data_IF_875120243879
#
_entry.id   IF_875120243879
#
_cell.length_a   1.000
_cell.length_b   1.000
_cell.length_c   1.000
_cell.angle_alpha   90.00
_cell.angle_beta   90.00
_cell.angle_gamma   90.00
#
_symmetry.space_group_name_H-M   'P 1'
#
loop_
_entity.id
_entity.type
_entity.pdbx_description
1 polymer ?
#
# COMPACT_ATOMS: atom_id res chain seq x y z
N UNK A 1 0.77 17.96 -17.74
CA UNK A 1 -0.38 18.12 -18.64
C UNK A 1 -0.60 19.64 -19.10
N UNK A 2 -0.49 19.63 -19.91
CA UNK A 2 -0.72 21.09 -20.77
C UNK A 2 -2.02 21.69 -20.67
N UNK A 3 -2.53 20.90 -20.05
CA UNK A 3 -4.39 22.25 -20.07
C UNK A 3 -4.17 22.20 -18.97
N UNK A 4 -3.43 21.89 -17.58
CA UNK A 4 -3.24 21.93 -16.35
C UNK A 4 -2.74 22.81 -15.99
N UNK A 5 -1.44 23.41 -16.63
CA UNK A 5 -0.27 24.74 -16.57
C UNK A 5 -1.29 25.66 -17.48
N UNK A 6 -1.98 25.41 -18.42
CA UNK A 6 -2.61 26.35 -18.75
C UNK A 6 -4.03 27.29 -17.70
N UNK A 7 -4.30 26.48 -17.45
CA UNK A 7 -6.13 26.55 -16.24
C UNK A 7 -5.18 27.49 -15.64
N UNK A 8 -3.74 27.04 -14.71
CA UNK A 8 -3.21 27.54 -13.33
C UNK A 8 -3.01 28.93 -14.08
N UNK A 9 -2.31 29.58 -15.13
CA UNK A 9 -1.83 30.71 -15.56
C UNK A 9 -2.74 31.41 -15.90
N UNK A 10 -3.79 30.94 -16.60
CA UNK A 10 -5.08 32.04 -16.71
C UNK A 10 -6.60 31.68 -15.62
N UNK A 11 -6.31 31.57 -14.93
CA UNK A 11 -7.50 31.34 -13.37
C UNK A 11 -7.76 32.76 -13.18
N UNK A 12 -8.99 33.15 -13.49
CA UNK A 12 -9.60 34.35 -13.38
C UNK A 12 -9.49 35.36 -11.91
N UNK A 13 -9.16 34.08 -10.61
CA UNK A 13 -8.75 34.46 -9.34
C UNK A 13 -7.79 33.62 -8.85
N UNK A 14 -7.02 34.66 -7.96
CA UNK A 14 -5.42 33.51 -7.67
C UNK A 14 -6.01 32.53 -6.39
N UNK A 15 -5.70 31.28 -6.93
CA UNK A 15 -6.12 30.08 -6.48
C UNK A 15 -5.40 30.02 -4.75
N UNK A 16 -6.27 29.89 -3.86
CA UNK A 16 -5.92 29.85 -2.36
C UNK A 16 -4.97 28.22 -1.57
N UNK A 17 -4.42 28.47 -0.97
CA UNK A 17 -3.93 27.31 -0.53
C UNK A 17 -4.24 26.03 -0.38
N UNK A 18 -5.91 26.02 -0.29
CA UNK A 18 -6.20 24.55 -0.61
C UNK A 18 -6.43 24.30 -1.80
N UNK A 19 -6.90 25.47 -2.39
CA UNK A 19 -7.12 24.78 -3.90
C UNK A 19 -5.51 24.26 -4.46
N UNK A 20 -4.90 24.88 -4.48
CA UNK A 20 -3.45 24.60 -4.54
C UNK A 20 -2.96 23.50 -4.31
N UNK A 21 -3.09 22.93 -2.65
CA UNK A 21 -3.13 21.80 -2.40
C UNK A 21 -4.42 20.46 -2.96
N UNK A 22 -5.00 20.86 -3.44
CA UNK A 22 -6.53 20.01 -4.21
C UNK A 22 -5.58 19.53 -5.19
N UNK A 23 -5.23 20.34 -6.30
CA UNK A 23 -4.70 20.44 -7.66
C UNK A 23 -3.47 19.45 -7.60
N UNK A 24 -2.33 19.65 -6.58
CA UNK A 24 -1.29 18.76 -6.73
C UNK A 24 -1.89 17.38 -6.55
N UNK A 25 -2.58 17.36 -5.45
CA UNK A 25 -2.96 15.66 -4.96
C UNK A 25 -3.50 14.80 -6.70
N UNK A 26 -4.29 16.35 -6.91
CA UNK A 26 -5.04 15.69 -7.91
C UNK A 26 -4.23 14.94 -9.48
N UNK A 27 -2.73 16.10 -9.32
CA UNK A 27 -1.88 15.63 -10.49
C UNK A 27 -1.33 14.41 -10.06
N UNK A 28 -0.90 14.39 -8.74
CA UNK A 28 -0.18 13.27 -8.56
C UNK A 28 -1.07 11.78 -8.40
N UNK A 29 -2.36 11.88 -8.25
CA UNK A 29 -3.07 10.43 -8.17
C UNK A 29 -3.10 10.10 -9.77
N UNK A 30 -2.89 11.07 -11.06
CA UNK A 30 -2.90 10.88 -12.30
C UNK A 30 -1.97 10.25 -12.43
N UNK A 31 -0.45 10.79 -11.95
CA UNK A 31 0.46 10.48 -12.08
C UNK A 31 1.20 11.85 -13.00
N UNK A 32 1.07 12.80 -12.74
CA UNK A 32 1.47 14.15 -13.56
C UNK A 32 2.51 15.03 -12.32
N UNK A 33 3.63 13.61 -12.19
CA UNK A 33 4.59 14.16 -11.78
C UNK A 33 5.44 15.79 -11.52
N UNK A 34 5.38 16.23 -13.26
CA UNK A 34 5.85 17.45 -13.50
C UNK A 34 4.72 19.05 -13.09
N UNK A 35 3.11 18.47 -13.71
CA UNK A 35 1.98 19.17 -13.13
C UNK A 35 2.20 19.49 -11.09
N UNK A 36 2.24 18.18 -11.06
CA UNK A 36 2.62 18.46 -9.52
C UNK A 36 3.60 19.48 -8.99
N UNK A 37 4.88 18.90 -9.19
CA UNK A 37 6.03 19.82 -8.84
C UNK A 37 5.75 20.99 -9.43
N UNK A 38 5.48 21.28 -10.79
CA UNK A 38 5.01 23.17 -10.86
C UNK A 38 4.24 23.63 -9.99
N UNK A 39 3.05 23.00 -9.46
CA UNK A 39 2.01 23.94 -8.00
C UNK A 39 2.75 24.18 -7.22
N UNK A 40 4.14 23.46 -6.48
CA UNK A 40 4.38 23.40 -5.59
C UNK A 40 5.02 25.01 -4.95
N UNK A 41 4.09 25.64 -3.58
CA UNK A 41 4.22 26.62 -3.27
C UNK A 41 5.55 26.77 -3.21
N UNK A 42 6.53 27.67 -3.37
CA UNK A 42 7.57 28.39 -2.55
C UNK A 42 8.69 28.18 -1.32
N UNK A 43 8.70 27.08 -1.25
CA UNK A 43 9.57 26.59 -0.06
C UNK A 43 9.06 25.09 0.46
N UNK A 44 8.05 24.73 -0.24
CA UNK A 44 6.99 23.31 -0.31
C UNK A 44 8.05 22.54 -0.58
N UNK A 45 7.43 21.25 -0.53
CA UNK A 45 8.24 19.80 -0.87
C UNK A 45 7.04 19.08 -1.37
N UNK A 46 7.07 18.78 -2.85
CA UNK A 46 6.38 17.88 -3.33
C UNK A 46 5.74 16.32 -2.59
N UNK A 47 6.78 16.06 -1.33
CA UNK A 47 6.40 14.87 -0.62
C UNK A 47 5.01 15.09 0.49
N UNK A 48 5.39 16.87 0.71
CA UNK A 48 4.55 17.03 1.43
C UNK A 48 3.08 16.39 1.43
N UNK A 49 2.71 16.99 -0.14
CA UNK A 49 1.08 16.43 -0.85
C UNK A 49 0.65 14.78 -1.00
N UNK A 50 2.11 13.84 -0.34
CA UNK A 50 1.48 12.82 -1.06
C UNK A 50 1.04 11.66 -0.39
N UNK A 51 1.01 11.79 1.26
CA UNK A 51 0.31 11.08 2.16
C UNK A 51 -1.44 9.49 1.90
N UNK A 52 -1.47 10.78 0.76
CA UNK A 52 -2.55 9.92 0.50
C UNK A 52 -3.40 9.44 -1.26
N UNK A 53 -2.35 9.13 -2.04
CA UNK A 53 -1.98 8.73 -2.98
C UNK A 53 -1.22 7.86 -3.32
N UNK A 54 -1.89 6.56 -3.83
CA UNK A 54 -1.71 5.54 -3.39
C UNK A 54 -1.37 4.73 -5.14
N UNK A 55 0.00 5.81 -5.59
CA UNK A 55 0.54 5.78 -6.56
C UNK A 55 2.52 4.71 -6.36
N UNK A 56 2.42 3.86 -7.03
CA UNK A 56 3.88 3.56 -6.72
C UNK A 56 5.18 4.40 -6.31
N UNK A 57 4.85 5.55 -7.94
CA UNK A 57 5.95 6.34 -7.86
C UNK A 57 5.89 7.15 -6.36
N UNK A 58 4.89 7.30 -6.10
CA UNK A 58 4.61 8.78 -5.27
C UNK A 58 4.80 7.91 -3.64
N UNK A 59 4.27 6.57 -3.69
CA UNK A 59 5.28 5.80 -2.59
C UNK A 59 6.46 5.11 -2.58
N UNK A 60 7.27 5.34 -3.50
CA UNK A 60 8.68 5.46 -3.59
C UNK A 60 9.16 7.17 -3.37
N UNK A 61 8.38 8.27 -3.70
CA UNK A 61 9.03 9.21 -3.21
C UNK A 61 8.98 8.91 -1.57
N UNK A 62 7.85 8.96 -1.30
CA UNK A 62 7.51 8.81 0.43
C UNK A 62 8.98 8.41 1.32
N UNK A 63 9.11 6.88 0.51
CA UNK A 63 10.04 5.93 0.94
C UNK A 63 11.74 6.85 0.72
N UNK A 64 11.70 7.03 -0.48
CA UNK A 64 12.96 8.25 -0.32
C UNK A 64 13.26 8.73 0.37
N UNK A 65 12.11 9.93 0.59
CA UNK A 65 12.23 10.80 1.48
C UNK A 65 12.31 10.77 3.18
N UNK A 66 12.01 9.45 3.36
CA UNK A 66 12.24 8.81 4.97
C UNK A 66 10.74 9.02 5.59
N UNK A 67 10.02 9.02 5.03
CA UNK A 67 8.53 9.54 5.73
C UNK A 67 8.13 7.97 5.97
N UNK A 68 8.27 7.12 5.05
CA UNK A 68 7.95 5.96 5.85
C UNK A 68 9.04 4.61 6.56
N UNK A 69 9.76 5.63 7.36
CA UNK A 69 10.32 4.94 8.39
C UNK A 69 10.03 5.80 9.73
N UNK A 70 9.70 7.04 9.55
CA UNK A 70 9.00 7.78 10.74
C UNK A 70 7.88 7.11 10.78
N UNK A 71 6.63 6.90 10.36
CA UNK A 71 5.28 6.58 10.11
C UNK A 71 5.11 5.32 10.09
N UNK A 72 4.98 4.03 11.01
CA UNK A 72 4.55 2.68 10.48
C UNK A 72 3.05 2.57 9.93
N UNK A 73 2.67 3.35 10.23
CA UNK A 73 0.99 3.37 9.81
C UNK A 73 0.78 3.25 8.15
N UNK A 74 1.29 4.47 7.97
CA UNK A 74 1.79 5.34 6.24
C UNK A 74 2.67 3.91 6.00
N UNK A 75 3.60 3.18 6.65
CA UNK A 75 4.44 2.19 5.88
C UNK A 75 3.73 0.97 5.16
N UNK A 76 2.80 0.14 6.79
CA UNK A 76 1.78 -0.73 6.78
C UNK A 76 0.42 -0.06 5.30
N UNK A 77 0.10 0.56 4.93
CA UNK A 77 -0.50 1.30 4.11
C UNK A 77 -0.09 0.84 3.19
N UNK A 78 0.79 1.65 2.89
CA UNK A 78 1.66 1.61 1.56
C UNK A 78 2.29 -0.10 1.01
N UNK A 79 2.41 -0.80 1.75
CA UNK A 79 2.64 -2.44 1.64
C UNK A 79 1.26 -2.66 0.64
N UNK A 80 0.06 -2.70 1.40
CA UNK A 80 -1.39 -3.08 1.12
C UNK A 80 -1.75 -2.53 -0.39
N UNK A 81 -1.14 -1.29 -0.44
CA UNK A 81 -1.62 0.02 -1.67
C UNK A 81 -0.40 -0.60 -2.95
N UNK A 82 0.85 -1.17 -2.62
CA UNK A 82 1.93 -1.45 -3.47
C UNK A 82 1.29 -2.89 -3.94
N UNK A 83 0.88 -3.91 -3.25
CA UNK A 83 0.26 -5.31 -3.48
C UNK A 83 -0.48 -5.46 -4.75
N UNK A 84 -1.52 -4.17 -4.76
CA UNK A 84 -2.51 -4.50 -6.44
C UNK A 84 -1.35 -4.09 -7.54
N UNK A 85 -0.13 -3.44 -7.34
CA UNK A 85 0.76 -2.84 -8.35
C UNK A 85 1.83 -3.95 -8.88
N UNK A 86 1.94 -5.07 -7.91
CA UNK A 86 2.97 -6.57 -7.93
C UNK A 86 4.57 -5.50 -7.36
N UNK A 87 4.32 -4.66 -6.85
CA UNK A 87 5.55 -4.31 -6.68
C UNK A 87 6.53 -4.22 -5.30
N UNK A 88 6.64 -5.45 -5.39
CA UNK A 88 7.39 -6.48 -4.26
C UNK A 88 8.38 -5.84 -4.15
N UNK A 89 9.61 -5.39 -4.78
CA UNK A 89 11.05 -4.59 -4.80
C UNK A 89 10.49 -3.45 -3.51
N UNK A 90 9.37 -2.54 -3.74
CA UNK A 90 9.37 -1.26 -2.66
C UNK A 90 8.30 -2.27 -1.08
N UNK A 91 7.70 -2.87 -1.34
CA UNK A 91 7.23 -3.81 -0.40
C UNK A 91 8.70 -4.12 0.51
N UNK A 92 9.39 -4.81 0.15
CA UNK A 92 10.31 -5.68 0.98
C UNK A 92 11.48 -4.21 1.31
N UNK A 93 11.59 -3.61 0.73
CA UNK A 93 12.30 -1.88 0.99
C UNK A 93 11.68 -1.32 2.01
N UNK A 94 10.26 -1.10 2.26
CA UNK A 94 9.39 -0.67 3.45
C UNK A 94 9.64 -1.72 4.57
N UNK A 95 9.57 -2.94 4.62
CA UNK A 95 9.39 -3.98 5.11
C UNK A 95 10.77 -3.87 6.08
N UNK A 96 11.84 -3.99 5.40
CA UNK A 96 12.78 -3.39 5.87
C UNK A 96 13.27 -2.29 7.01
N UNK A 97 12.49 -1.51 6.66
CA UNK A 97 12.95 0.05 7.60
C UNK A 97 12.65 -0.20 9.20
N UNK A 98 10.95 -1.56 8.85
CA UNK A 98 10.84 -1.82 10.09
C UNK A 98 11.17 -3.11 10.79
N UNK A 99 11.90 -4.10 10.22
CA UNK A 99 12.78 -5.05 10.66
C UNK A 99 13.91 -4.77 11.30
N UNK A 100 13.83 -6.02 12.57
CA UNK A 100 12.89 -6.70 13.72
C UNK A 100 11.58 -5.85 13.81
N UNK A 101 10.01 -6.57 13.47
CA UNK A 101 9.34 -5.85 14.41
C UNK A 101 9.29 -5.30 15.27
N UNK A 102 9.43 -4.21 15.64
CA UNK A 102 9.92 -3.68 17.07
C UNK A 102 8.51 -4.05 17.92
N UNK A 103 9.00 -4.21 19.50
CA UNK A 103 8.12 -4.90 20.16
C UNK A 103 7.26 -4.10 20.22
N UNK A 104 5.71 -4.44 20.65
CA UNK A 104 4.84 -3.28 21.03
C UNK A 104 4.50 -2.14 21.69
N UNK A 105 5.80 -1.99 22.83
CA UNK A 105 6.01 -1.16 23.35
C UNK A 105 6.24 0.36 23.16
N UNK A 106 6.44 0.70 21.67
CA UNK A 106 6.87 2.25 21.39
C UNK A 106 6.27 2.52 20.17
N UNK A 107 5.07 1.80 19.54
CA UNK A 107 4.08 2.32 18.28
C UNK A 107 2.51 1.45 18.89
N UNK A 108 1.84 2.22 19.52
CA UNK A 108 0.05 1.81 19.03
C UNK A 108 -0.48 1.60 17.25
N UNK A 109 0.57 0.59 16.79
CA UNK A 109 0.35 0.36 15.44
C UNK A 109 0.13 -1.22 14.84
N UNK A 110 -1.07 -1.37 14.80
CA UNK A 110 -1.12 -3.12 14.55
C UNK A 110 -0.73 -3.51 12.64
N UNK A 111 0.74 -3.86 12.40
CA UNK A 111 0.54 -4.18 11.08
C UNK A 111 -0.42 -5.11 10.62
N UNK A 112 -1.20 -6.20 11.43
CA UNK A 112 -1.75 -7.50 11.04
C UNK A 112 -3.18 -6.82 9.78
N UNK A 113 -3.61 -5.89 10.28
CA UNK A 113 -4.38 -5.41 9.28
C UNK A 113 -4.15 -5.18 7.79
N UNK A 114 -3.49 -4.61 7.98
CA UNK A 114 -3.07 -4.03 6.29
C UNK A 114 -1.99 -4.90 5.37
N UNK A 115 -1.22 -5.71 6.45
CA UNK A 115 -0.81 -7.18 5.78
C UNK A 115 -1.68 -8.20 5.47
N UNK A 116 -3.05 -8.50 6.14
CA UNK A 116 -4.09 -9.10 5.68
C UNK A 116 -4.71 -8.71 4.55
N UNK A 117 -4.74 -7.48 3.84
CA UNK A 117 -5.42 -7.24 2.61
C UNK A 117 -4.57 -6.76 2.00
N UNK A 118 -2.72 -6.95 2.09
CA UNK A 118 -2.37 -7.13 1.49
C UNK A 118 -2.00 -8.34 0.34
N UNK A 119 -2.15 -9.10 1.75
CA UNK A 119 -2.30 -10.80 0.69
C UNK A 119 -3.38 -11.16 -0.02
N UNK A 120 -4.38 -10.52 0.41
CA UNK A 120 -5.76 -10.66 -0.65
C UNK A 120 -5.75 -9.98 -1.93
N UNK A 121 -5.16 -8.32 -1.72
CA UNK A 121 -4.47 -7.89 -3.18
C UNK A 121 -3.71 -8.79 -3.99
N UNK A 122 -2.70 -9.17 -3.15
CA UNK A 122 -1.68 -10.83 -4.28
C UNK A 122 -2.10 -11.23 -4.68
N UNK A 123 -3.46 -11.63 -4.14
CA UNK A 123 -4.59 -13.41 -4.19
C UNK A 123 -5.15 -12.71 -5.80
N UNK A 124 -5.90 -11.01 -5.55
CA UNK A 124 -6.85 -11.05 -6.47
C UNK A 124 -5.85 -10.73 -7.84
N UNK A 125 -5.06 -10.35 -8.29
CA UNK A 125 -4.27 -9.79 -9.07
C UNK A 125 -3.21 -11.13 -9.51
N UNK A 126 -2.89 -12.17 -8.64
CA UNK A 126 -2.08 -13.17 -8.96
C UNK A 126 -0.36 -13.02 -8.78
N UNK A 127 0.09 -12.19 -7.79
CA UNK A 127 1.19 -11.81 -7.94
C UNK A 127 2.18 -12.52 -7.01
N UNK A 128 2.23 -14.07 -7.72
CA UNK A 128 2.44 -15.47 -6.69
C UNK A 128 3.63 -14.61 -5.70
N UNK A 129 4.92 -14.49 -5.99
CA UNK A 129 5.69 -13.97 -5.72
C UNK A 129 5.68 -12.72 -4.25
N UNK A 130 4.85 -12.14 -4.45
CA UNK A 130 4.40 -10.99 -3.09
C UNK A 130 3.64 -12.22 -2.35
N UNK A 131 2.66 -12.78 -2.73
CA UNK A 131 1.72 -14.00 -2.10
C UNK A 131 2.52 -15.11 -1.21
N UNK A 132 3.81 -15.52 -1.84
CA UNK A 132 4.59 -16.39 -0.67
C UNK A 132 5.12 -15.29 0.13
N UNK A 133 5.45 -14.31 -0.17
CA UNK A 133 6.35 -13.40 0.57
C UNK A 133 5.58 -13.11 2.00
N UNK A 134 4.20 -12.86 1.60
CA UNK A 134 3.21 -12.29 2.85
C UNK A 134 2.86 -13.52 3.91
N UNK A 135 2.67 -14.73 2.96
CA UNK A 135 2.08 -15.80 3.82
C UNK A 135 2.53 -16.22 4.41
N UNK A 136 4.55 -16.15 4.38
CA UNK A 136 5.72 -17.01 5.27
C UNK A 136 6.19 -15.81 5.76
N UNK A 137 5.90 -14.86 5.96
CA UNK A 137 6.01 -13.49 7.09
C UNK A 137 5.82 -14.20 8.29
N UNK A 138 6.82 -14.00 9.47
CA UNK A 138 6.54 -13.99 10.64
C UNK A 138 4.87 -13.14 11.58
N UNK A 139 4.57 -12.21 10.31
CA UNK A 139 3.83 -11.16 11.16
C UNK A 139 2.15 -12.13 10.14
N UNK A 140 2.53 -13.06 9.26
CA UNK A 140 1.44 -13.90 8.98
C UNK A 140 0.76 -15.31 10.06
N UNK A 141 2.20 -15.27 10.42
CA UNK A 141 1.64 -16.88 11.49
C UNK A 141 1.15 -16.41 13.19
N UNK A 142 0.99 -14.93 13.17
CA UNK A 142 -0.01 -14.08 13.95
C UNK A 142 -0.98 -14.55 14.01
N UNK A 143 -1.23 -14.12 12.66
CA UNK A 143 -2.62 -13.74 11.70
C UNK A 143 -3.30 -15.18 12.24
N UNK A 144 -2.63 -16.13 12.40
CA UNK A 144 -3.58 -17.52 12.31
C UNK A 144 -4.02 -18.22 13.49
N UNK A 145 -3.37 -16.77 14.78
CA UNK A 145 -3.62 -16.93 16.05
C UNK A 145 -4.35 -16.39 17.39
N UNK A 146 -4.53 -15.10 16.06
CA UNK A 146 -5.55 -13.89 16.28
C UNK A 146 -6.97 -14.04 15.96
N UNK A 147 -8.00 -13.40 16.64
CA UNK A 147 -9.09 -12.93 16.33
C UNK A 147 -9.00 -12.10 15.96
N UNK A 148 -8.94 -11.65 14.84
CA UNK A 148 -8.78 -10.56 13.80
C UNK A 148 -10.41 -10.07 13.67
N UNK A 149 -10.96 -9.64 12.89
CA UNK A 149 -12.54 -9.27 13.13
C UNK A 149 -13.10 -9.69 13.08
N UNK A 150 -13.05 -10.89 11.97
CA UNK A 150 -13.80 -12.13 11.60
C UNK A 150 -13.39 -13.38 12.37
N UNK A 151 -12.55 -13.38 13.04
CA UNK A 151 -12.75 -14.90 14.07
C UNK A 151 -11.62 -15.89 13.20
N UNK A 152 -11.02 -16.92 13.40
CA UNK A 152 -9.77 -17.64 13.52
C UNK A 152 -9.91 -18.56 12.03
N UNK A 153 -11.02 -18.54 11.65
CA UNK A 153 -11.03 -19.61 10.27
C UNK A 153 -11.50 -19.20 9.09
N UNK A 154 -12.25 -17.56 9.45
CA UNK A 154 -12.39 -17.17 8.34
C UNK A 154 -11.20 -16.51 7.15
N UNK A 155 -10.33 -15.74 7.57
CA UNK A 155 -9.46 -15.45 7.26
C UNK A 155 -8.38 -16.15 6.34
N UNK A 156 -8.11 -16.66 6.45
CA UNK A 156 -7.04 -17.64 5.68
C UNK A 156 -8.07 -18.14 4.50
N UNK A 157 -8.99 -19.01 4.82
CA UNK A 157 -10.08 -19.47 3.81
C UNK A 157 -10.57 -18.27 2.72
N UNK A 158 -10.37 -17.41 3.56
CA UNK A 158 -10.54 -15.89 2.71
C UNK A 158 -9.44 -15.93 1.59
N UNK A 159 -8.32 -16.11 1.57
CA UNK A 159 -7.15 -15.71 1.17
C UNK A 159 -6.93 -16.82 -0.59
N UNK A 160 -7.22 -18.25 -0.02
CA UNK A 160 -7.81 -19.14 -1.02
C UNK A 160 -9.40 -19.02 -1.70
N UNK A 161 -10.28 -18.19 -0.86
CA UNK A 161 -11.71 -17.83 -2.03
C UNK A 161 -11.52 -16.73 -2.38
N UNK A 162 -10.63 -16.04 -2.28
CA UNK A 162 -10.12 -14.92 -3.17
C UNK A 162 -9.60 -15.01 -4.45
N UNK A 163 -8.57 -15.84 -4.45
CA UNK A 163 -7.67 -16.25 -5.72
C UNK A 163 -8.42 -16.93 -6.48
N UNK A 164 -9.31 -18.06 -5.76
CA UNK A 164 -10.31 -18.90 -6.47
C UNK A 164 -11.61 -17.85 -7.45
N UNK A 165 -12.06 -17.10 -6.70
CA UNK A 165 -12.75 -16.25 -7.33
C UNK A 165 -12.27 -15.17 -8.50
N UNK A 166 -10.93 -14.86 -8.59
CA UNK A 166 -10.07 -14.39 -9.30
C UNK A 166 -9.67 -15.45 -10.35
N UNK A 167 -9.64 -16.48 -10.00
CA UNK A 167 -9.11 -17.70 -11.25
C UNK A 167 -7.80 -17.60 -11.18
N UNK A 168 -7.05 -17.91 -10.14
CA UNK A 168 -5.40 -17.24 -9.87
C UNK A 168 -4.63 -18.82 -9.75
N UNK A 169 -4.86 -19.72 -10.58
CA UNK A 169 -4.62 -21.13 -10.11
C UNK A 169 -2.86 -20.92 -9.51
N UNK A 170 -2.00 -20.51 -9.95
CA UNK A 170 -0.79 -20.43 -9.27
C UNK A 170 -0.87 -20.12 -7.76
N UNK A 171 -1.57 -18.92 -7.55
CA UNK A 171 -1.57 -18.59 -6.06
C UNK A 171 -2.65 -19.83 -5.37
N UNK A 172 -3.80 -20.13 -5.73
CA UNK A 172 -4.43 -21.55 -5.57
C UNK A 172 -3.18 -22.47 -4.73
N UNK A 173 -2.66 -23.02 -5.89
CA UNK A 173 -1.52 -23.98 -6.02
C UNK A 173 -0.74 -23.78 -4.13
N UNK A 174 -0.04 -23.20 -4.84
CA UNK A 174 0.74 -22.52 -3.65
C UNK A 174 -0.30 -22.59 -2.07
N UNK A 175 -1.06 -21.48 -2.11
CA UNK A 175 -1.77 -21.24 -0.63
C UNK A 175 -2.31 -23.18 -0.08
N UNK A 176 -2.77 -23.86 -1.14
CA UNK A 176 -3.03 -25.38 -1.05
C UNK A 176 -1.93 -26.17 -0.58
N UNK A 177 -0.32 -26.07 -0.90
CA UNK A 177 0.75 -26.39 -0.67
C UNK A 177 1.26 -26.12 0.52
N UNK A 178 0.81 -24.91 1.17
CA UNK A 178 0.27 -24.55 2.94
C UNK A 178 -0.58 -24.94 3.99
N UNK A 179 -1.04 -25.94 3.37
CA UNK A 179 -2.13 -26.08 4.20
C UNK A 179 -3.20 -24.95 4.49
N UNK A 180 -3.42 -24.33 3.88
CA UNK A 180 -4.01 -22.54 3.87
C UNK A 180 -5.79 -22.79 2.84
N UNK A 181 -5.97 -23.85 2.57
CA UNK A 181 -7.23 -24.81 1.76
C UNK A 181 -8.17 -25.61 2.54
N UNK A 182 -7.59 -25.98 3.39
CA UNK A 182 -8.21 -26.81 4.27
C UNK A 182 -9.06 -26.69 5.43
N UNK A 183 -9.60 -24.85 5.56
CA UNK A 183 -10.06 -24.52 6.33
C UNK A 183 -11.58 -24.29 6.43
N UNK A 184 -11.69 -24.51 4.91
CA UNK A 184 -13.19 -24.43 4.74
C UNK A 184 -14.29 -25.90 5.19
N UNK A 185 -14.31 -25.56 6.54
CA UNK A 185 -15.77 -27.04 6.78
C UNK A 185 -17.06 -25.90 6.32
#
# INVERSE_FOLDING_TARGET
SDVGRWLYTHAPHELDAEEIRLAIEASLKVGDMELASFLVPPGGRLVDFAYMVDRPEVIEMMLDAGILREDPGAAAASIRRLATSGRLDLMLRIARLHSPPLPPTHVNFDWRNDWFYAAIQACEVGDVETVKWLVQHPLSKGLCETDLMFGRSSEIAHWFCVASGAGQIEAMEFLYEQDLADQID
#
